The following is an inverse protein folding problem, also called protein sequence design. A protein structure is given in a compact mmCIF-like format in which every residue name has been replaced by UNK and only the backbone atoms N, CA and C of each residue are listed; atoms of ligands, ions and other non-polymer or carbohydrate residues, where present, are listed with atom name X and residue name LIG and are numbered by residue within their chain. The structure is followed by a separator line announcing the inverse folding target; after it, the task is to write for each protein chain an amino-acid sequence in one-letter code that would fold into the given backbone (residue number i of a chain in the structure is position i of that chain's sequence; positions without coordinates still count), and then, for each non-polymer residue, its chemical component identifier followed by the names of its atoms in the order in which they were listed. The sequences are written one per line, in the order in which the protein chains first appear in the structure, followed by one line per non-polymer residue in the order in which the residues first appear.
data_IF_612807115561
#
_entry.id   IF_612807115561
#
_cell.length_a   1.000
_cell.length_b   1.000
_cell.length_c   1.000
_cell.angle_alpha   90.00
_cell.angle_beta   90.00
_cell.angle_gamma   90.00
#
_symmetry.space_group_name_H-M   'P 1'
#
loop_
_entity.id
_entity.type
_entity.pdbx_description
1 polymer ?
#
# COMPACT_ATOMS: atom_id res chain seq x y z
N UNK A 1 4.97 16.45 -13.35
CA UNK A 1 4.67 14.91 -12.52
C UNK A 1 3.71 14.71 -11.65
N UNK A 2 3.10 13.89 -11.72
CA UNK A 2 2.05 14.23 -10.08
C UNK A 2 2.90 13.50 -8.88
N UNK A 3 2.97 14.60 -7.76
CA UNK A 3 3.56 14.70 -7.01
C UNK A 3 3.53 12.65 -5.96
N UNK A 4 2.81 11.97 -6.65
CA UNK A 4 2.48 10.64 -5.94
C UNK A 4 3.32 9.78 -6.41
N UNK A 5 3.27 9.78 -8.22
CA UNK A 5 4.26 9.16 -8.52
C UNK A 5 5.86 9.30 -8.47
N UNK A 6 6.14 10.58 -8.22
CA UNK A 6 7.55 11.28 -7.92
C UNK A 6 7.90 10.33 -6.67
N UNK A 7 7.09 10.03 -5.50
CA UNK A 7 7.49 10.13 -4.24
C UNK A 7 7.32 8.20 -4.08
N UNK A 8 6.93 7.82 -4.92
CA UNK A 8 6.52 6.49 -5.31
C UNK A 8 8.14 5.72 -6.07
N UNK A 9 8.45 6.46 -7.13
CA UNK A 9 10.02 6.34 -8.01
C UNK A 9 11.10 6.79 -6.67
N UNK A 10 10.96 7.47 -5.74
CA UNK A 10 12.27 7.78 -4.75
C UNK A 10 12.08 6.85 -3.67
N UNK A 11 10.83 6.68 -2.46
CA UNK A 11 10.36 6.22 -1.27
C UNK A 11 10.04 4.38 -1.92
N UNK A 12 9.30 4.43 -2.55
CA UNK A 12 8.76 2.78 -2.80
C UNK A 12 7.19 2.76 -2.14
N UNK A 13 6.93 3.71 -1.20
CA UNK A 13 6.06 4.17 -0.29
C UNK A 13 4.38 3.97 -1.02
N UNK A 14 3.79 3.20 -0.97
CA UNK A 14 2.05 3.57 -1.18
C UNK A 14 1.47 3.95 -0.38
N UNK A 15 0.42 4.69 0.06
CA UNK A 15 -0.64 4.52 1.30
C UNK A 15 -1.83 4.18 0.39
N UNK A 16 -2.12 3.19 1.25
CA UNK A 16 -3.66 2.70 1.27
C UNK A 16 -4.77 3.76 0.33
N UNK A 17 -4.36 4.80 0.86
CA UNK A 17 -5.59 5.79 0.30
C UNK A 17 -5.58 6.27 -0.64
N UNK A 18 -4.07 6.31 -1.23
CA UNK A 18 -3.76 5.97 -3.08
C UNK A 18 -4.23 5.38 -3.86
N UNK A 19 -3.73 3.92 -3.29
CA UNK A 19 -4.61 3.17 -3.98
C UNK A 19 -5.73 2.89 -4.48
N UNK A 20 -6.60 3.59 -2.85
CA UNK A 20 -8.56 3.78 -2.86
C UNK A 20 -8.85 5.36 -3.94
N UNK A 21 -8.03 5.57 -4.19
CA UNK A 21 -8.19 7.00 -5.32
C UNK A 21 -7.83 6.84 -6.62
N UNK A 22 -6.71 5.87 -6.58
CA UNK A 22 -6.47 5.26 -8.02
C UNK A 22 -6.09 3.93 -8.38
N UNK A 23 -6.82 3.35 -8.09
CA UNK A 23 -6.79 1.53 -8.59
C UNK A 23 -5.77 1.38 -9.38
N UNK A 24 -5.13 2.20 -10.31
CA UNK A 24 -4.28 1.39 -11.43
C UNK A 24 -2.70 1.98 -11.30
N UNK A 25 -2.56 2.67 -10.33
CA UNK A 25 -1.64 3.28 -9.58
C UNK A 25 -0.19 2.63 -9.67
N UNK A 26 -0.06 1.04 -9.84
CA UNK A 26 0.96 -0.15 -9.92
C UNK A 26 0.84 0.01 -11.58
N UNK A 27 0.09 0.09 -12.24
CA UNK A 27 0.12 -0.58 -13.66
C UNK A 27 1.33 -0.03 -14.43
N UNK A 28 1.94 -0.82 -14.60
CA UNK A 28 3.37 -0.73 -15.25
C UNK A 28 4.22 -0.09 -14.37
N UNK A 29 4.39 -0.17 -12.86
CA UNK A 29 5.04 0.09 -12.25
C UNK A 29 6.72 -0.46 -12.26
N UNK A 30 7.68 -0.10 -12.14
CA UNK A 30 8.75 -0.92 -13.06
C UNK A 30 9.49 -1.66 -11.72
N UNK A 31 9.05 -1.14 -10.36
CA UNK A 31 9.80 -1.93 -8.92
C UNK A 31 9.09 -3.07 -8.87
N UNK A 32 9.52 -4.21 -8.43
CA UNK A 32 9.30 -5.11 -7.91
C UNK A 32 8.81 -5.47 -6.39
N UNK A 33 9.47 -4.60 -5.50
CA UNK A 33 8.97 -4.23 -4.33
C UNK A 33 8.62 -3.31 -4.24
N UNK A 34 7.47 -2.68 -3.16
CA UNK A 34 6.85 -1.49 -2.45
C UNK A 34 6.41 -2.02 -1.54
N UNK A 35 6.00 -1.25 0.10
CA UNK A 35 6.00 -0.69 1.23
C UNK A 35 4.34 -0.28 1.12
N UNK A 36 3.64 -0.91 1.32
CA UNK A 36 2.42 -0.44 1.45
C UNK A 36 1.99 -0.24 3.07
N UNK A 37 1.55 1.33 2.82
CA UNK A 37 1.51 2.15 4.33
C UNK A 37 -0.23 2.20 4.51
N UNK A 38 -0.49 1.51 5.76
CA UNK A 38 -1.77 1.27 6.19
C UNK A 38 -1.86 3.28 6.95
N UNK A 39 -2.80 4.17 6.38
CA UNK A 39 -3.07 4.92 6.60
C UNK A 39 -3.87 4.99 7.78
N UNK A 40 -4.03 5.99 9.15
CA UNK A 40 -5.15 6.16 9.57
C UNK A 40 -6.39 6.97 9.15
N UNK A 41 -7.73 6.45 8.92
CA UNK A 41 -8.20 7.24 8.28
C UNK A 41 -8.27 8.49 9.34
N UNK A 42 -8.27 9.77 8.84
CA UNK A 42 -7.81 11.01 9.27
C UNK A 42 -9.25 11.65 10.29
N UNK A 43 -10.59 10.54 10.67
CA UNK A 43 -11.78 10.30 11.25
C UNK A 43 -11.25 9.85 12.93
N UNK A 44 -10.83 10.66 13.50
CA UNK A 44 -10.80 10.57 15.30
C UNK A 44 -11.88 9.93 15.91
N UNK A 45 -12.60 8.62 15.41
CA UNK A 45 -13.99 8.66 15.78
C UNK A 45 -13.43 7.09 15.79
N UNK A 46 -12.57 6.30 15.61
CA UNK A 46 -12.33 4.77 16.47
C UNK A 46 -10.74 4.63 16.21
N UNK A 47 -10.23 4.53 17.41
CA UNK A 47 -8.78 4.16 17.30
C UNK A 47 -8.03 2.99 16.81
N UNK A 48 -9.09 2.22 16.40
CA UNK A 48 -8.46 0.48 15.53
C UNK A 48 -9.60 0.22 14.28
N UNK A 49 -10.59 0.40 14.03
CA UNK A 49 -11.25 0.24 12.67
C UNK A 49 -11.21 0.72 11.41
N UNK A 50 -9.87 1.43 11.24
CA UNK A 50 -10.13 2.04 9.68
C UNK A 50 -8.77 1.81 9.06
N UNK A 51 -7.29 1.58 10.08
CA UNK A 51 -6.06 1.69 9.19
C UNK A 51 -5.55 0.16 8.82
N UNK A 52 -6.05 -1.30 9.84
CA UNK A 52 -5.93 -2.50 9.87
C UNK A 52 -6.57 -2.99 8.18
N UNK A 53 -8.51 -3.07 8.27
CA UNK A 53 -8.87 -3.41 7.22
C UNK A 53 -8.61 -2.99 6.13
N UNK A 54 -8.71 -1.42 6.27
CA UNK A 54 -7.83 -0.78 4.93
C UNK A 54 -6.47 -1.62 3.75
N UNK A 55 -6.03 -1.44 5.00
CA UNK A 55 -4.78 -2.29 4.46
C UNK A 55 -4.75 -3.66 3.94
N UNK A 56 -5.77 -4.76 4.72
CA UNK A 56 -6.00 -6.13 4.31
C UNK A 56 -6.42 -6.21 3.21
N UNK A 57 -7.62 -5.35 3.08
CA UNK A 57 -8.26 -5.06 1.23
C UNK A 57 -7.91 -4.21 0.34
N UNK A 58 -6.38 -3.63 0.31
CA UNK A 58 -5.38 -3.66 -0.30
C UNK A 58 -4.90 -4.11 -0.72
N UNK A 59 -4.63 -5.20 0.33
CA UNK A 59 -3.29 -6.29 -0.15
C UNK A 59 -4.05 -7.51 -1.21
N UNK A 60 -5.43 -7.86 -0.65
CA UNK A 60 -5.64 -8.29 -1.35
C UNK A 60 -6.16 -8.09 -2.86
N UNK A 61 -6.40 -6.89 -3.25
CA UNK A 61 -6.66 -5.96 -4.45
C UNK A 61 -5.10 -5.98 -5.36
N UNK A 62 -3.81 -6.10 -4.52
CA UNK A 62 -2.78 -6.17 -5.16
C UNK A 62 -2.62 -7.66 -5.43
N UNK A 63 -2.77 -8.52 -4.81
CA UNK A 63 -2.70 -10.33 -4.95
C UNK A 63 -3.48 -10.43 -6.10
N UNK A 64 -5.03 -9.65 -6.69
CA UNK A 64 -5.42 -10.14 -7.39
C UNK A 64 -4.35 -9.85 -8.88
N UNK A 65 -3.61 -8.40 -8.46
CA UNK A 65 -2.89 -8.68 -9.71
C UNK A 65 -1.61 -8.19 -10.07
N UNK A 66 -1.67 -9.86 -8.95
CA UNK A 66 0.47 -10.72 -9.07
C UNK A 66 1.01 -10.28 -8.52
N UNK A 67 0.69 -9.60 -7.18
CA UNK A 67 1.34 -9.32 -5.94
C UNK A 67 1.37 -9.79 -5.03
N UNK A 68 2.44 -9.56 -4.23
CA UNK A 68 2.27 -11.05 -2.69
C UNK A 68 2.78 -10.25 -1.77
N UNK A 69 2.33 -10.79 -0.61
CA UNK A 69 2.29 -10.30 0.52
C UNK A 69 4.13 -10.98 1.14
N UNK A 70 5.18 -10.45 1.73
CA UNK A 70 6.67 -11.16 2.05
C UNK A 70 6.78 -10.60 2.91
N UNK A 71 6.15 -9.57 3.35
CA UNK A 71 6.70 -9.47 5.28
C UNK A 71 5.90 -8.56 5.64
N UNK A 72 5.20 -8.34 7.14
CA UNK A 72 4.25 -7.27 7.73
C UNK A 72 4.88 -6.71 8.76
N UNK A 73 4.71 -5.46 8.83
CA UNK A 73 4.82 -4.83 9.78
C UNK A 73 3.90 -4.33 10.43
N UNK A 74 3.54 -4.94 11.53
CA UNK A 74 2.44 -4.16 12.37
C UNK A 74 2.49 -3.53 13.58
N UNK A 75 3.14 -2.14 13.91
CA UNK A 75 3.38 -1.65 15.07
C UNK A 75 2.24 -1.04 15.63
N UNK A 76 1.96 -1.50 16.73
CA UNK A 76 1.26 -0.65 17.96
C UNK A 76 0.89 0.89 18.06
N UNK A 77 1.90 1.66 17.12
CA UNK A 77 1.85 3.46 17.54
C UNK A 77 2.40 3.86 16.47
N UNK A 78 2.60 2.93 15.31
CA UNK A 78 3.43 3.54 14.10
C UNK A 78 2.59 3.09 12.45
N UNK A 79 3.25 3.62 11.49
CA UNK A 79 2.81 3.06 9.81
C UNK A 79 3.02 1.82 10.34
N UNK A 80 1.95 1.37 10.59
CA UNK A 80 1.44 -0.17 10.14
C UNK A 80 1.74 -0.30 8.19
N UNK A 81 2.33 -1.69 8.06
CA UNK A 81 2.35 -1.38 6.48
C UNK A 81 2.86 -3.08 6.38
N UNK A 82 2.60 -3.27 4.88
CA UNK A 82 3.18 -4.69 4.20
C UNK A 82 4.10 -4.09 3.13
N UNK A 83 5.20 -5.31 2.98
CA UNK A 83 6.09 -5.54 1.76
C UNK A 83 5.37 -6.23 1.01
N UNK A 84 4.98 -5.79 -0.32
CA UNK A 84 4.58 -6.33 -1.48
C UNK A 84 5.47 -6.51 -2.44
N UNK A 85 5.60 -7.64 -3.25
CA UNK A 85 6.50 -8.03 -3.93
C UNK A 85 5.62 -8.51 -5.48
N UNK A 86 5.84 -8.33 -6.55
CA UNK A 86 5.33 -8.66 -7.58
C UNK A 86 5.87 -9.53 -8.14
N UNK A 87 4.93 -11.29 -8.51
CA UNK A 87 5.47 -12.15 -8.67
C UNK A 87 5.96 -12.55 -10.22
N UNK A 88 5.23 -11.37 -10.97
CA UNK A 88 5.30 -11.68 -12.24
C UNK A 88 5.96 -10.74 -12.43
N UNK A 89 7.26 -10.82 -13.41
CA UNK A 89 7.81 -10.21 -14.07
C UNK A 89 7.35 -10.04 -15.68
N UNK A 90 7.27 -8.78 -15.99
CA UNK A 90 6.78 -8.99 -17.72
C UNK A 90 8.07 -9.30 -18.64
#
# INVERSE_FOLDING_TARGET
MNPVLRRLHEERHIYTRDLERDPSLLDGYPHRHVFLVATPRVLKIAPMSGALPALLAAVERLEDLGWEAVAWSLEQQGNSGVMMRRSVTP
#
